data_IF_687525168156
#
_entry.id   IF_687525168156
#
_cell.length_a   1.000
_cell.length_b   1.000
_cell.length_c   1.000
_cell.angle_alpha   90.00
_cell.angle_beta   90.00
_cell.angle_gamma   90.00
#
_symmetry.space_group_name_H-M   'P 1'
#
loop_
_entity.id
_entity.type
_entity.pdbx_description
1 polymer ?
#
# COMPACT_ATOMS: atom_id res chain seq x y z
N UNK A 1 34.94 22.23 7.57
CA UNK A 1 35.37 22.21 8.91
C UNK A 1 36.65 23.29 8.85
N UNK A 2 37.30 23.61 9.29
CA UNK A 2 38.15 24.65 9.92
C UNK A 2 39.59 23.52 10.84
N UNK A 3 40.70 23.62 9.93
CA UNK A 3 41.22 23.10 10.21
C UNK A 3 43.10 23.33 9.43
N UNK A 4 44.04 23.04 10.23
CA UNK A 4 44.93 23.29 9.74
C UNK A 4 46.30 22.30 9.79
N UNK A 5 47.54 22.18 8.92
CA UNK A 5 48.37 21.07 9.04
C UNK A 5 48.18 20.85 7.21
N UNK A 6 48.19 19.80 7.11
CA UNK A 6 48.59 19.00 5.63
C UNK A 6 47.69 19.65 4.99
N UNK A 7 48.07 20.55 3.55
CA UNK A 7 47.73 21.18 2.59
C UNK A 7 46.09 20.26 2.10
N UNK A 8 46.18 18.76 1.62
CA UNK A 8 45.57 17.76 1.13
C UNK A 8 44.33 17.57 1.41
N UNK A 9 44.52 17.36 3.44
CA UNK A 9 43.68 17.29 4.19
C UNK A 9 42.54 18.83 4.29
N UNK A 10 43.25 19.26 4.43
CA UNK A 10 42.41 21.09 4.40
C UNK A 10 41.87 21.13 3.58
N UNK A 11 42.10 20.69 2.35
CA UNK A 11 41.53 20.57 1.04
C UNK A 11 40.42 19.61 0.85
N UNK A 12 40.40 18.30 1.51
CA UNK A 12 39.31 17.60 1.43
C UNK A 12 38.56 18.24 2.59
N UNK A 13 38.60 18.60 3.42
CA UNK A 13 37.70 19.39 4.64
C UNK A 13 37.17 20.39 3.85
N UNK A 14 37.33 20.76 2.47
CA UNK A 14 36.35 22.13 2.13
C UNK A 14 35.53 21.69 1.65
N UNK A 15 33.91 22.64 1.25
CA UNK A 15 32.49 22.38 0.86
C UNK A 15 32.49 21.52 -0.56
N UNK A 16 32.01 20.51 -0.17
CA UNK A 16 31.49 19.80 -1.72
C UNK A 16 32.30 18.02 -1.92
N UNK A 17 33.10 18.05 -0.82
CA UNK A 17 33.93 16.61 -0.79
C UNK A 17 32.92 15.35 -0.01
N UNK A 18 33.12 14.98 -0.47
CA UNK A 18 31.67 13.30 -0.11
C UNK A 18 33.03 12.42 0.22
N UNK A 19 32.01 12.21 1.76
CA UNK A 19 32.88 10.38 2.26
C UNK A 19 31.94 9.02 2.92
N UNK A 20 32.33 7.68 3.16
CA UNK A 20 31.52 7.24 3.45
C UNK A 20 31.77 7.91 5.07
N UNK A 21 30.72 6.72 5.69
CA UNK A 21 30.72 6.94 6.65
C UNK A 21 29.97 6.13 7.81
N UNK A 22 31.43 5.72 8.66
CA UNK A 22 30.88 4.61 9.49
C UNK A 22 30.41 4.90 10.68
N UNK A 23 29.19 4.90 11.56
CA UNK A 23 28.58 5.13 12.75
C UNK A 23 29.19 4.28 13.36
N UNK A 24 29.77 4.83 14.62
CA UNK A 24 30.31 4.05 15.78
C UNK A 24 29.46 4.16 17.04
N UNK A 25 29.00 5.07 16.97
CA UNK A 25 27.44 5.25 18.22
C UNK A 25 26.58 6.14 17.81
N UNK A 26 25.62 6.23 18.82
CA UNK A 26 24.32 7.70 18.32
C UNK A 26 24.67 9.02 18.31
N UNK A 27 26.37 9.21 18.90
CA UNK A 27 26.64 10.69 19.24
C UNK A 27 28.17 10.56 18.11
N UNK A 28 28.66 9.65 17.77
CA UNK A 28 30.02 9.32 17.15
C UNK A 28 29.53 8.66 15.71
N UNK A 29 30.65 9.17 14.60
CA UNK A 29 30.89 8.24 13.06
C UNK A 29 32.54 8.85 13.08
N UNK A 30 32.87 7.75 11.98
CA UNK A 30 33.74 7.59 11.59
C UNK A 30 33.90 8.27 10.37
N UNK A 31 34.94 9.18 9.36
CA UNK A 31 34.77 9.08 7.80
C UNK A 31 35.62 8.13 7.42
N UNK A 32 35.51 7.58 6.21
CA UNK A 32 36.13 6.42 5.91
C UNK A 32 37.30 6.49 4.72
N UNK A 33 38.29 6.76 4.55
CA UNK A 33 39.04 7.13 3.72
C UNK A 33 39.61 5.87 3.10
N UNK A 34 39.50 6.06 1.50
CA UNK A 34 39.86 4.92 0.72
C UNK A 34 40.11 5.76 -0.60
N UNK A 35 41.70 6.10 -1.00
CA UNK A 35 42.45 4.69 -0.19
C UNK A 35 42.75 5.61 1.36
N UNK A 36 43.09 5.03 2.63
CA UNK A 36 43.76 5.50 4.05
C UNK A 36 44.56 6.78 3.90
N UNK A 37 44.58 7.32 4.96
CA UNK A 37 45.59 8.28 4.86
C UNK A 37 46.83 7.97 5.05
N UNK A 38 48.23 8.25 4.77
CA UNK A 38 49.25 7.96 5.22
C UNK A 38 49.55 8.35 6.67
N UNK A 39 50.61 7.65 7.17
CA UNK A 39 50.52 7.37 8.87
C UNK A 39 51.30 8.82 9.12
N UNK A 40 52.00 9.20 7.90
CA UNK A 40 52.86 10.77 8.58
C UNK A 40 52.18 11.73 7.98
N UNK A 41 50.69 11.71 8.08
CA UNK A 41 49.98 12.92 7.54
C UNK A 41 49.65 13.80 9.02
N UNK A 42 50.11 14.19 8.92
CA UNK A 42 50.06 16.13 10.01
C UNK A 42 48.67 16.96 10.22
N UNK A 43 47.83 16.68 10.88
CA UNK A 43 46.47 17.21 10.50
C UNK A 43 45.71 17.77 11.98
N UNK A 44 45.90 19.02 12.56
CA UNK A 44 44.64 18.82 13.81
C UNK A 44 43.63 19.72 13.48
N UNK A 45 42.43 19.51 13.76
CA UNK A 45 41.23 19.93 13.64
C UNK A 45 41.31 20.87 14.94
N UNK A 46 40.95 22.54 13.90
CA UNK A 46 40.98 23.42 15.00
C UNK A 46 39.39 24.22 15.68
N UNK A 47 38.44 24.07 15.39
CA UNK A 47 37.07 24.03 15.44
C UNK A 47 36.45 24.03 14.63
N UNK A 48 34.84 24.03 15.05
CA UNK A 48 33.60 24.00 14.00
C UNK A 48 34.08 23.12 12.90
N UNK A 49 32.54 22.78 11.85
CA UNK A 49 32.40 22.35 10.76
C UNK A 49 30.68 21.38 11.14
N UNK A 50 30.70 21.61 9.60
CA UNK A 50 29.06 20.63 10.12
C UNK A 50 29.24 19.96 8.64
N UNK A 51 28.33 19.07 8.74
CA UNK A 51 28.05 17.92 7.54
C UNK A 51 26.80 17.52 7.43
N UNK A 52 26.78 17.59 5.50
CA UNK A 52 25.33 17.42 5.55
C UNK A 52 25.44 15.78 4.57
N UNK A 53 24.51 14.76 5.16
CA UNK A 53 24.26 13.78 4.53
C UNK A 53 24.02 13.90 2.88
N UNK A 54 24.59 13.42 2.08
CA UNK A 54 24.24 13.43 0.55
C UNK A 54 23.59 11.85 0.40
N UNK A 55 22.73 12.22 -0.43
CA UNK A 55 21.82 10.77 -0.96
C UNK A 55 22.59 10.54 -2.47
N UNK A 56 23.54 9.47 -2.40
CA UNK A 56 23.77 8.92 -3.93
C UNK A 56 22.94 8.55 -4.81
N UNK A 57 22.87 8.37 -6.39
CA UNK A 57 22.25 7.75 -6.99
C UNK A 57 22.33 5.90 -6.70
N UNK A 58 21.12 5.29 -6.61
CA UNK A 58 21.55 4.02 -6.98
C UNK A 58 20.47 3.63 -8.01
N UNK A 59 21.44 2.01 -8.82
CA UNK A 59 20.72 1.54 -9.82
C UNK A 59 20.08 0.52 -8.94
N UNK A 60 18.77 0.29 -9.52
CA UNK A 60 18.16 -0.44 -9.09
C UNK A 60 17.51 -1.28 -10.62
N UNK A 61 18.25 -2.82 -10.91
CA UNK A 61 17.60 -3.63 -12.09
C UNK A 61 16.21 -4.20 -11.31
N UNK A 62 15.36 -4.77 -12.51
CA UNK A 62 14.36 -5.64 -12.59
C UNK A 62 14.45 -6.55 -13.25
N UNK A 63 13.81 -7.29 -13.02
CA UNK A 63 13.60 -8.79 -13.64
C UNK A 63 12.64 -8.81 -15.09
N UNK A 64 12.28 -9.78 -16.19
CA UNK A 64 11.25 -9.21 -16.82
C UNK A 64 10.14 -10.43 -16.41
N UNK A 65 9.13 -9.60 -16.88
CA UNK A 65 8.09 -10.89 -16.05
C UNK A 65 7.86 -11.72 -16.78
N UNK A 66 7.96 -12.23 -18.15
CA UNK A 66 8.71 -13.90 -18.19
C UNK A 66 8.66 -14.80 -17.04
N UNK A 67 9.83 -14.09 -16.47
CA UNK A 67 11.26 -14.74 -15.84
C UNK A 67 10.75 -14.54 -14.13
N UNK A 68 10.26 -13.50 -13.69
CA UNK A 68 9.68 -12.93 -12.26
C UNK A 68 8.11 -13.96 -12.00
N UNK A 69 7.67 -13.54 -12.82
CA UNK A 69 6.12 -14.83 -12.19
C UNK A 69 6.21 -16.45 -11.97
N UNK A 70 8.02 -16.67 -12.70
CA UNK A 70 8.08 -17.73 -12.18
C UNK A 70 9.22 -18.60 -10.73
N UNK A 71 9.60 -17.26 -10.38
CA UNK A 71 10.34 -17.38 -9.65
C UNK A 71 10.18 -16.14 -7.90
N UNK A 72 8.26 -16.06 -8.25
CA UNK A 72 8.46 -14.98 -6.85
C UNK A 72 8.62 -16.38 -5.65
N UNK A 73 9.55 -15.48 -4.51
CA UNK A 73 9.20 -15.96 -3.49
C UNK A 73 8.97 -14.87 -2.03
N UNK A 74 8.36 -15.55 -1.17
CA UNK A 74 8.12 -13.98 0.04
C UNK A 74 9.21 -13.80 0.44
N UNK A 75 9.37 -12.37 0.61
CA UNK A 75 10.37 -11.86 0.94
C UNK A 75 9.88 -11.00 2.21
N UNK A 76 10.66 -10.76 3.14
CA UNK A 76 10.22 -9.82 4.73
C UNK A 76 10.52 -8.56 4.72
N UNK A 77 11.66 -8.71 3.84
CA UNK A 77 11.96 -7.04 3.23
C UNK A 77 10.98 -5.98 2.67
N UNK A 78 9.97 -6.67 1.85
CA UNK A 78 9.20 -6.13 1.18
C UNK A 78 7.65 -6.00 1.56
N UNK A 79 7.50 -7.02 2.69
CA UNK A 79 5.82 -7.46 2.96
C UNK A 79 5.91 -6.50 4.18
N UNK A 80 4.51 -5.87 3.62
CA UNK A 80 3.55 -4.86 4.59
C UNK A 80 3.31 -5.43 5.66
N UNK A 81 2.28 -7.08 5.99
CA UNK A 81 2.17 -7.57 6.83
C UNK A 81 2.73 -8.85 7.24
N UNK A 82 3.54 -8.87 8.24
CA UNK A 82 4.51 -9.59 8.39
C UNK A 82 3.55 -11.23 9.13
N UNK A 83 2.47 -10.61 9.66
CA UNK A 83 1.28 -11.98 10.15
C UNK A 83 0.94 -13.01 9.38
N UNK A 84 1.16 -12.38 8.16
CA UNK A 84 0.52 -13.50 6.98
C UNK A 84 1.87 -13.56 6.45
N UNK A 85 2.85 -13.89 6.92
CA UNK A 85 4.16 -14.47 6.04
C UNK A 85 4.47 -15.85 5.46
N UNK A 86 4.56 -16.19 4.16
CA UNK A 86 4.08 -16.86 3.59
C UNK A 86 2.78 -16.91 2.37
N UNK A 87 1.91 -16.11 3.05
CA UNK A 87 0.68 -16.35 2.28
C UNK A 87 0.79 -15.18 0.89
N UNK A 88 2.08 -14.59 0.78
CA UNK A 88 1.83 -13.84 -0.58
C UNK A 88 2.10 -15.09 -1.46
N UNK A 89 2.97 -15.91 -1.37
CA UNK A 89 3.52 -16.44 -2.23
C UNK A 89 2.63 -18.12 -2.72
N UNK A 90 1.19 -17.99 -1.61
CA UNK A 90 0.18 -18.94 -2.14
C UNK A 90 -0.74 -17.63 -2.95
N UNK A 91 -1.05 -16.81 -2.70
CA UNK A 91 -1.62 -15.55 -3.14
C UNK A 91 -1.32 -15.62 -5.03
N UNK A 92 -0.01 -15.21 -5.16
CA UNK A 92 0.75 -15.39 -6.25
C UNK A 92 0.13 -16.44 -6.65
N UNK A 93 0.49 -17.89 -6.48
CA UNK A 93 0.31 -18.72 -7.19
C UNK A 93 -1.54 -18.83 -7.48
N UNK A 94 -2.39 -18.07 -6.60
CA UNK A 94 -3.55 -18.60 -7.08
C UNK A 94 -4.44 -17.87 -7.69
N UNK A 95 -3.24 -16.38 -8.30
CA UNK A 95 -3.72 -15.58 -9.16
C UNK A 95 -3.46 -15.91 -10.15
N UNK A 96 -2.12 -16.58 -10.62
CA UNK A 96 -1.77 -17.21 -11.93
C UNK A 96 -2.90 -18.56 -12.43
N UNK A 97 -3.66 -19.29 -11.46
CA UNK A 97 -4.31 -20.03 -11.65
C UNK A 97 -5.70 -19.55 -11.79
N UNK A 98 -5.89 -18.52 -11.25
CA UNK A 98 -7.35 -17.55 -11.67
C UNK A 98 -7.14 -16.98 -13.37
N UNK A 99 -6.03 -17.21 -13.67
CA UNK A 99 -5.31 -16.46 -14.96
C UNK A 99 -6.20 -17.35 -15.95
N UNK A 100 -6.35 -18.52 -15.66
CA UNK A 100 -6.81 -19.91 -16.93
C UNK A 100 -8.21 -20.72 -16.40
N UNK A 101 -8.32 -20.37 -15.13
CA UNK A 101 -9.47 -20.41 -14.46
C UNK A 101 -10.73 -19.94 -13.81
N UNK A 102 -11.56 -19.53 -14.17
CA UNK A 102 -12.53 -19.08 -13.84
C UNK A 102 -12.76 -19.20 -12.18
N UNK A 103 -13.10 -18.26 -12.13
CA UNK A 103 -13.34 -18.22 -9.91
C UNK A 103 -14.70 -19.04 -9.72
N UNK A 104 -14.92 -19.89 -8.64
CA UNK A 104 -16.38 -20.49 -8.30
C UNK A 104 -17.52 -19.51 -8.07
N UNK A 105 -18.54 -20.26 -8.05
CA UNK A 105 -19.76 -19.25 -7.30
C UNK A 105 -18.97 -19.02 -6.07
N UNK A 106 -19.77 -17.76 -5.85
CA UNK A 106 -19.75 -16.84 -4.42
C UNK A 106 -20.14 -17.79 -3.04
N UNK A 107 -19.14 -18.27 -2.22
CA UNK A 107 -19.36 -18.81 -1.11
C UNK A 107 -19.97 -20.18 -1.65
N UNK A 108 -19.57 -21.03 -2.84
CA UNK A 108 -19.54 -22.29 -2.84
C UNK A 108 -18.45 -23.08 -2.42
N UNK A 109 -18.53 -23.58 -1.10
CA UNK A 109 -17.04 -23.58 0.27
C UNK A 109 -16.86 -24.70 -0.75
N UNK A 110 -17.52 -25.95 -1.44
CA UNK A 110 -17.15 -27.31 -1.99
C UNK A 110 -16.71 -26.97 -3.44
N UNK A 111 -17.35 -25.93 -4.34
CA UNK A 111 -16.42 -25.84 -5.90
C UNK A 111 -14.99 -24.86 -4.98
N UNK A 112 -15.20 -24.01 -3.74
CA UNK A 112 -13.85 -23.55 -3.82
C UNK A 112 -12.80 -24.23 -3.01
N UNK A 113 -12.98 -25.76 -2.32
CA UNK A 113 -12.42 -26.29 -2.07
C UNK A 113 -11.57 -27.44 -3.37
N UNK A 114 -12.82 -27.85 -4.37
CA UNK A 114 -11.56 -28.30 -5.43
C UNK A 114 -10.97 -27.84 -6.28
N UNK A 115 -11.96 -25.96 -6.35
CA UNK A 115 -10.71 -24.99 -7.14
C UNK A 115 -9.37 -25.41 -6.66
N UNK A 116 -9.41 -24.61 -5.03
CA UNK A 116 -7.77 -24.83 -4.56
C UNK A 116 -7.00 -25.92 -4.77
N UNK A 117 -7.88 -27.05 -4.45
CA UNK A 117 -7.19 -28.10 -4.48
C UNK A 117 -6.25 -28.42 -6.33
N UNK A 118 -7.48 -28.31 -7.62
CA UNK A 118 -6.78 -28.14 -8.80
C UNK A 118 -5.65 -27.25 -8.96
N UNK A 119 -5.99 -26.28 -8.14
CA UNK A 119 -4.27 -24.86 -8.11
C UNK A 119 -3.41 -25.77 -7.63
N UNK A 120 -3.21 -27.24 -6.82
CA UNK A 120 -1.95 -27.35 -6.03
C UNK A 120 -1.15 -26.45 -5.26
N UNK A 121 -1.73 -25.36 -5.09
CA UNK A 121 -1.47 -24.57 -3.78
C UNK A 121 -0.89 -25.15 -2.66
N UNK A 122 -2.39 -25.29 -2.18
CA UNK A 122 -2.12 -25.71 -0.93
C UNK A 122 -3.45 -27.34 -0.57
N UNK A 123 -3.49 -28.15 0.82
CA UNK A 123 -4.16 -29.34 0.89
C UNK A 123 -5.01 -28.78 2.38
N UNK A 124 -6.07 -29.30 2.80
CA UNK A 124 -6.77 -28.70 3.34
C UNK A 124 -5.96 -29.66 4.84
N UNK A 125 -5.50 -28.78 5.96
CA UNK A 125 -4.95 -28.74 7.09
C UNK A 125 -3.22 -28.30 7.04
N UNK A 126 -3.16 -27.34 5.73
CA UNK A 126 -1.76 -26.60 5.79
C UNK A 126 -2.18 -24.87 6.27
N UNK A 127 -1.16 -24.79 6.45
CA UNK A 127 -0.96 -23.01 7.34
C UNK A 127 -1.60 -22.45 5.72
N UNK A 128 -2.29 -21.64 6.15
CA UNK A 128 -3.48 -20.57 5.38
C UNK A 128 -4.10 -21.34 4.35
N UNK A 129 -4.79 -22.71 4.67
CA UNK A 129 -5.43 -23.52 3.92
C UNK A 129 -7.31 -22.21 3.49
N UNK A 130 -7.52 -22.27 4.88
CA UNK A 130 -8.86 -21.33 5.10
C UNK A 130 -9.03 -19.63 4.38
N UNK A 131 -7.14 -19.32 4.30
CA UNK A 131 -7.39 -18.24 3.57
C UNK A 131 -7.51 -18.22 1.97
N UNK A 132 -6.67 -19.42 1.46
CA UNK A 132 -7.18 -19.73 0.17
C UNK A 132 -8.38 -20.05 -0.47
N UNK A 133 -9.00 -21.17 -0.03
CA UNK A 133 -10.52 -21.01 0.02
C UNK A 133 -11.11 -20.06 0.19
N UNK A 134 -11.19 -18.77 0.93
CA UNK A 134 -11.49 -18.05 0.78
C UNK A 134 -11.19 -17.00 -0.07
N UNK A 135 -10.01 -16.72 -0.35
CA UNK A 135 -9.95 -16.45 -1.74
C UNK A 135 -10.52 -16.95 -2.83
N UNK A 136 -10.85 -18.05 -3.14
CA UNK A 136 -12.00 -18.93 -4.30
C UNK A 136 -12.58 -18.73 -3.86
N UNK A 137 -13.63 -18.28 -2.41
CA UNK A 137 -14.81 -18.17 -2.36
C UNK A 137 -15.18 -16.41 -2.52
N UNK A 138 -14.37 -15.40 -2.52
CA UNK A 138 -14.45 -14.37 -2.90
C UNK A 138 -13.53 -13.41 -4.17
N UNK A 139 -13.05 -13.93 -5.01
CA UNK A 139 -12.39 -13.74 -5.93
C UNK A 139 -13.19 -12.99 -7.18
N UNK A 140 -14.77 -13.28 -7.41
CA UNK A 140 -15.60 -12.64 -8.29
C UNK A 140 -15.85 -11.11 -7.60
N UNK A 141 -15.46 -10.94 -6.32
CA UNK A 141 -15.63 -9.35 -5.79
C UNK A 141 -15.02 -8.39 -6.23
N UNK A 142 -15.80 -7.12 -6.18
CA UNK A 142 -15.07 -6.08 -6.85
C UNK A 142 -15.32 -4.85 -4.98
N UNK A 143 -14.74 -4.50 -4.37
CA UNK A 143 -14.48 -3.59 -3.22
C UNK A 143 -13.79 -2.39 -3.55
N UNK A 144 -14.88 -1.52 -2.68
CA UNK A 144 -14.02 0.05 -2.53
C UNK A 144 -12.70 0.27 -2.05
N UNK A 145 -12.06 -0.68 -0.70
CA UNK A 145 -11.21 -0.21 0.28
C UNK A 145 -9.71 -1.07 -0.58
N UNK A 146 -9.61 -2.30 -0.66
CA UNK A 146 -8.79 -2.83 -1.92
C UNK A 146 -8.35 -2.17 -3.22
N UNK A 147 -9.71 -1.56 -3.46
CA UNK A 147 -9.45 -0.33 -5.03
C UNK A 147 -8.68 0.91 -4.66
N UNK A 148 -9.12 1.46 -3.72
CA UNK A 148 -8.08 2.59 -2.91
C UNK A 148 -6.58 2.77 -2.79
N UNK A 149 -6.98 1.57 -1.66
CA UNK A 149 -5.30 1.03 -1.35
C UNK A 149 -4.43 0.90 -2.87
N UNK A 150 -4.70 -0.11 -3.35
CA UNK A 150 -3.81 -0.59 -4.64
C UNK A 150 -3.85 0.69 -6.11
N UNK A 151 -4.71 1.56 -5.87
CA UNK A 151 -5.14 2.42 -6.56
C UNK A 151 -4.50 4.04 -5.96
N UNK A 152 -3.81 3.58 -4.97
CA UNK A 152 -2.68 4.55 -4.20
C UNK A 152 -1.47 4.13 -4.59
N UNK A 153 -1.02 3.06 -4.51
CA UNK A 153 -0.23 2.43 -4.15
C UNK A 153 0.21 2.21 -5.78
N UNK A 154 -0.44 2.35 -6.69
CA UNK A 154 0.06 2.01 -8.53
C UNK A 154 0.56 3.30 -8.59
N UNK A 155 -1.00 4.49 -8.25
CA UNK A 155 0.11 6.20 -8.44
C UNK A 155 0.72 6.35 -7.77
N UNK A 156 1.80 6.23 -6.37
CA UNK A 156 2.42 6.33 -6.45
C UNK A 156 3.85 5.23 -6.62
N UNK A 157 3.82 4.23 -7.18
CA UNK A 157 4.69 3.81 -8.26
C UNK A 157 4.89 4.66 -9.26
N UNK A 158 3.97 4.52 -10.20
CA UNK A 158 4.44 5.76 -11.96
C UNK A 158 4.77 6.92 -11.36
N UNK A 159 4.86 7.75 -10.18
CA UNK A 159 5.56 8.96 -9.81
C UNK A 159 6.79 8.59 -9.62
N UNK A 160 7.24 7.24 -8.49
CA UNK A 160 8.73 6.93 -8.58
C UNK A 160 9.80 6.65 -10.09
N UNK A 161 8.83 5.81 -10.69
CA UNK A 161 9.29 5.42 -12.00
C UNK A 161 9.83 6.26 -13.24
N UNK A 162 8.88 7.94 -12.63
CA UNK A 162 8.71 8.79 -13.94
C UNK A 162 9.91 9.58 -13.30
N UNK A 163 10.23 9.65 -11.74
CA UNK A 163 11.23 10.66 -11.00
C UNK A 163 12.18 10.32 -10.82
N UNK A 164 12.52 8.93 -10.38
CA UNK A 164 13.79 8.35 -10.12
C UNK A 164 13.39 8.68 -8.27
N UNK A 165 12.36 9.16 -7.90
CA UNK A 165 12.28 9.45 -6.33
C UNK A 165 11.78 8.42 -5.47
N UNK A 166 12.15 8.03 -4.53
CA UNK A 166 11.84 6.99 -3.02
C UNK A 166 12.40 5.69 -3.94
N UNK A 167 12.05 4.95 -3.24
CA UNK A 167 12.72 3.65 -3.63
C UNK A 167 11.30 3.12 -4.51
N UNK A 168 11.59 2.41 -5.49
CA UNK A 168 10.55 1.11 -6.19
C UNK A 168 10.31 -0.03 -5.55
N UNK A 169 8.53 -0.57 -5.47
CA UNK A 169 8.34 -1.87 -4.94
C UNK A 169 9.32 -2.68 -6.13
N UNK A 170 9.76 -3.83 -5.35
CA UNK A 170 10.54 -4.56 -6.19
C UNK A 170 10.10 -6.49 -5.56
N UNK A 171 9.62 -6.92 -6.76
CA UNK A 171 8.47 -6.33 -7.78
C UNK A 171 7.54 -6.39 -7.96
N UNK A 172 6.90 -7.73 -6.92
CA UNK A 172 5.40 -7.90 -6.50
C UNK A 172 4.89 -7.75 -5.49
N UNK A 173 3.79 -7.16 -5.01
CA UNK A 173 3.07 -6.89 -3.43
C UNK A 173 1.82 -7.65 -3.43
N UNK A 174 1.83 -8.60 -2.55
CA UNK A 174 -0.17 -8.84 -2.30
C UNK A 174 -0.35 -8.14 -1.07
N UNK A 175 -1.25 -8.12 -0.40
CA UNK A 175 -1.92 -8.11 0.56
C UNK A 175 -3.67 -8.36 0.58
N UNK A 176 -4.00 -8.65 1.87
CA UNK A 176 -5.43 -9.45 2.03
C UNK A 176 -6.17 -9.06 2.87
N UNK A 177 -7.32 -8.85 2.92
CA UNK A 177 -7.60 -7.96 4.06
C UNK A 177 -9.17 -9.18 4.78
N UNK A 178 -9.02 -10.90 4.81
CA UNK A 178 -9.76 -11.48 4.68
C UNK A 178 -10.37 -11.05 6.26
N UNK A 179 -9.78 -10.39 7.22
CA UNK A 179 -10.44 -9.75 8.71
C UNK A 179 -11.83 -9.10 8.57
N UNK A 180 -11.63 -7.98 7.37
CA UNK A 180 -12.49 -7.40 7.02
C UNK A 180 -14.03 -7.87 6.76
N UNK A 181 -14.39 -9.43 5.67
CA UNK A 181 -15.14 -10.17 5.51
C UNK A 181 -16.26 -10.28 7.38
N UNK A 182 -17.51 -10.43 7.07
CA UNK A 182 -18.44 -10.21 8.20
C UNK A 182 -18.49 -11.60 8.82
N UNK A 183 -18.80 -11.68 9.88
CA UNK A 183 -19.29 -12.86 11.36
C UNK A 183 -20.47 -12.71 11.87
N UNK A 184 -21.36 -13.27 11.23
CA UNK A 184 -21.31 -14.78 10.63
C UNK A 184 -20.76 -13.99 9.26
N UNK A 185 -19.97 -15.70 8.64
CA UNK A 185 -20.10 -15.38 6.60
C UNK A 185 -21.15 -15.87 6.30
N UNK A 186 -21.30 -14.74 5.22
CA UNK A 186 -22.30 -14.65 3.66
C UNK A 186 -22.60 -16.35 3.38
N UNK A 187 -24.30 -16.71 2.81
CA UNK A 187 -24.07 -18.16 2.27
C UNK A 187 -24.11 -17.89 0.48
N UNK A 188 -24.35 -19.03 0.10
CA UNK A 188 -24.64 -18.90 -1.10
C UNK A 188 -25.44 -17.85 -1.57
N UNK A 189 -26.55 -18.31 -1.35
CA UNK A 189 -28.11 -17.35 -1.63
C UNK A 189 -28.04 -15.45 -1.09
N UNK A 190 -27.18 -15.98 -0.37
CA UNK A 190 -27.30 -13.93 0.38
C UNK A 190 -26.03 -13.60 -0.68
N UNK A 191 -25.12 -14.50 -1.32
CA UNK A 191 -24.28 -13.55 -2.24
C UNK A 191 -24.41 -13.87 -3.01
N UNK A 192 -25.56 -13.87 -3.92
CA UNK A 192 -26.16 -14.00 -5.31
C UNK A 192 -26.19 -12.20 -6.41
N UNK A 193 -25.18 -12.22 -7.01
CA UNK A 193 -25.49 -10.62 -7.57
C UNK A 193 -26.27 -9.98 -7.59
N UNK A 194 -27.05 -8.76 -6.72
CA UNK A 194 -27.55 -7.97 -6.85
C UNK A 194 -27.58 -7.30 -8.90
N UNK A 195 -28.88 -6.81 -8.92
CA UNK A 195 -29.65 -6.29 -10.11
C UNK A 195 -29.33 -4.68 -10.01
N UNK A 196 -27.96 -3.76 -8.90
CA UNK A 196 -27.53 -2.65 -8.66
C UNK A 196 -25.98 -2.42 -9.07
N UNK A 197 -25.81 -1.03 -8.89
CA UNK A 197 -24.42 -0.90 -8.43
C UNK A 197 -23.44 -1.56 -7.65
N UNK A 198 -23.93 -2.27 -6.69
CA UNK A 198 -23.04 -2.84 -5.41
C UNK A 198 -23.29 -4.39 -5.98
N UNK A 199 -23.36 -4.96 -6.91
CA UNK A 199 -22.88 -6.25 -7.27
C UNK A 199 -22.00 -6.99 -6.71
N UNK A 200 -20.71 -6.57 -7.03
CA UNK A 200 -19.58 -7.06 -6.76
C UNK A 200 -19.19 -6.81 -5.18
N UNK A 201 -19.81 -6.17 -4.30
CA UNK A 201 -19.83 -5.97 -2.99
C UNK A 201 -20.33 -6.93 -2.12
N UNK A 202 -22.01 -7.39 -2.82
CA UNK A 202 -22.58 -8.30 -2.32
C UNK A 202 -22.11 -9.93 -2.47
N UNK A 203 -21.56 -9.71 -3.78
CA UNK A 203 -20.53 -11.19 -3.59
C UNK A 203 -19.32 -11.73 -2.45
N UNK A 204 -19.03 -10.38 -1.89
CA UNK A 204 -18.08 -10.88 -0.95
C UNK A 204 -18.72 -10.79 0.44
N UNK A 205 -19.91 -9.91 0.61
CA UNK A 205 -19.75 -9.14 1.72
C UNK A 205 -21.73 -9.77 2.20
N UNK A 206 -22.26 -10.22 0.90
CA UNK A 206 -23.87 -10.91 0.97
C UNK A 206 -24.69 -9.45 1.12
N UNK A 207 -26.39 -10.46 0.55
CA UNK A 207 -27.30 -8.81 0.37
C UNK A 207 -27.24 -8.21 1.76
N UNK A 208 -27.26 -9.06 2.81
CA UNK A 208 -27.73 -8.80 4.08
C UNK A 208 -26.94 -7.88 4.80
N UNK A 209 -25.43 -7.91 4.87
CA UNK A 209 -24.46 -6.80 4.65
C UNK A 209 -24.41 -5.71 4.40
N UNK A 210 -24.70 -5.74 3.21
CA UNK A 210 -25.31 -4.71 2.06
C UNK A 210 -26.13 -3.66 2.98
N UNK A 211 -27.46 -4.35 2.86
CA UNK A 211 -28.20 -3.57 3.38
C UNK A 211 -28.03 -2.95 5.43
N UNK A 212 -27.34 -3.21 5.69
CA UNK A 212 -26.84 -2.99 7.10
C UNK A 212 -25.87 -1.47 6.70
N UNK A 213 -24.83 -2.23 5.73
CA UNK A 213 -24.46 -0.63 5.22
C UNK A 213 -25.14 0.63 5.33
N UNK A 214 -26.05 0.19 4.40
CA UNK A 214 -27.14 1.44 3.30
C UNK A 214 -27.74 1.85 4.84
N UNK A 215 -28.29 1.34 6.08
CA UNK A 215 -28.66 2.00 7.05
C UNK A 215 -27.99 2.36 8.18
N UNK A 216 -26.49 2.65 7.68
CA UNK A 216 -25.78 3.26 8.86
C UNK A 216 -25.94 4.87 8.91
N UNK A 217 -25.79 4.81 9.99
CA UNK A 217 -25.35 6.73 10.33
C UNK A 217 -24.19 7.22 10.76
N UNK A 218 -23.72 7.88 9.88
CA UNK A 218 -22.37 7.85 10.03
C UNK A 218 -22.18 9.86 9.91
N UNK A 219 -21.36 10.17 11.33
CA UNK A 219 -21.04 11.28 10.97
C UNK A 219 -19.22 11.44 10.58
N UNK A 220 -18.95 12.20 9.56
CA UNK A 220 -17.77 12.52 9.15
C UNK A 220 -17.16 14.18 9.70
N UNK A 221 -16.14 14.19 10.55
CA UNK A 221 -15.78 15.41 10.83
C UNK A 221 -14.40 15.54 10.09
N UNK A 222 -14.60 16.55 9.05
CA UNK A 222 -13.79 16.92 7.94
C UNK A 222 -13.96 16.63 6.52
N UNK A 223 -13.90 17.70 5.64
CA UNK A 223 -13.87 17.47 4.42
C UNK A 223 -12.87 17.35 3.44
N UNK A 224 -11.92 17.74 4.45
CA UNK A 224 -10.54 17.93 3.22
C UNK A 224 -10.10 16.35 2.33
N UNK A 225 -8.82 16.46 2.19
CA UNK A 225 -8.32 15.38 1.55
C UNK A 225 -8.98 14.07 1.67
N UNK A 226 -8.42 13.87 2.94
CA UNK A 226 -8.87 12.55 3.50
C UNK A 226 -10.56 12.46 4.02
N UNK A 227 -11.11 13.25 3.67
CA UNK A 227 -12.72 13.19 3.71
C UNK A 227 -13.27 13.37 2.63
N UNK A 228 -12.65 13.65 1.41
CA UNK A 228 -13.27 13.75 0.26
C UNK A 228 -13.14 12.53 -0.66
N UNK A 229 -11.92 11.62 0.04
CA UNK A 229 -12.00 10.36 -0.14
C UNK A 229 -12.82 9.33 0.33
N UNK A 230 -13.22 9.42 2.19
CA UNK A 230 -14.04 8.70 2.52
C UNK A 230 -15.08 8.83 2.22
N UNK A 231 -15.96 10.26 2.00
CA UNK A 231 -17.07 10.92 1.22
C UNK A 231 -17.71 9.55 0.04
N UNK A 232 -16.15 9.86 -1.28
CA UNK A 232 -16.30 9.04 -2.31
C UNK A 232 -16.22 7.19 -1.71
N UNK A 233 -15.22 7.05 -0.91
CA UNK A 233 -15.60 5.44 -0.52
C UNK A 233 -16.94 5.19 0.14
N UNK A 234 -17.78 5.79 0.84
CA UNK A 234 -19.07 5.86 1.59
C UNK A 234 -19.89 5.93 0.60
N UNK A 235 -19.91 6.71 -0.63
CA UNK A 235 -20.95 6.82 -1.72
C UNK A 235 -20.82 5.51 -2.73
N UNK A 236 -19.50 4.61 -2.61
CA UNK A 236 -19.15 3.41 -3.62
C UNK A 236 -19.80 2.54 -3.11
N UNK A 237 -20.03 2.34 -1.62
CA UNK A 237 -20.54 1.32 -0.73
C UNK A 237 -21.36 1.55 -0.19
N UNK A 238 -22.44 2.37 -0.36
CA UNK A 238 -23.91 2.98 -0.41
C UNK A 238 -23.75 2.98 0.48
N UNK A 239 -23.25 3.80 1.73
CA UNK A 239 -23.42 3.96 3.74
C UNK A 239 -24.65 5.06 3.48
N UNK A 240 -25.74 4.65 4.36
CA UNK A 240 -26.68 5.61 4.98
C UNK A 240 -27.38 5.77 3.76
N UNK A 241 -27.83 5.32 2.58
CA UNK A 241 -28.66 5.32 1.51
C UNK A 241 -30.02 4.68 1.87
N UNK A 242 -30.28 4.18 3.14
CA UNK A 242 -31.75 3.55 3.18
C UNK A 242 -32.11 4.61 4.49
N UNK A 243 -32.67 5.65 3.74
CA UNK A 243 -33.43 6.88 4.17
C UNK A 243 -34.44 6.68 5.58
N UNK A 244 -35.18 5.72 4.44
CA UNK A 244 -36.75 4.93 4.63
C UNK A 244 -36.48 4.31 6.48
N UNK A 245 -35.18 3.94 6.76
CA UNK A 245 -34.86 3.28 7.71
C UNK A 245 -34.06 3.65 8.38
N UNK A 246 -33.83 4.85 8.19
CA UNK A 246 -32.83 5.88 9.07
C UNK A 246 -31.34 6.11 8.64
N UNK A 247 -31.02 5.51 7.44
CA UNK A 247 -29.77 5.72 7.21
C UNK A 247 -29.49 7.23 6.76
N UNK A 248 -28.10 7.60 7.05
CA UNK A 248 -27.72 8.87 6.69
C UNK A 248 -26.17 9.42 7.34
N UNK A 249 -26.03 10.52 6.23
CA UNK A 249 -24.08 10.55 6.64
C UNK A 249 -24.57 11.81 7.02
N UNK A 250 -24.29 11.88 7.67
CA UNK A 250 -23.62 13.54 8.36
C UNK A 250 -22.23 14.25 8.13
N UNK A 251 -21.71 14.97 7.23
CA UNK A 251 -20.54 15.86 6.75
C UNK A 251 -20.04 17.05 7.40
N UNK A 252 -19.48 17.65 8.28
CA UNK A 252 -19.11 18.56 8.71
C UNK A 252 -17.60 19.27 8.36
N UNK A 253 -17.33 20.47 7.89
CA UNK A 253 -15.79 21.28 7.88
C UNK A 253 -15.96 22.58 8.01
N UNK A 254 -15.75 23.19 8.74
CA UNK A 254 -15.73 24.65 9.10
C UNK A 254 -14.89 25.64 8.22
N UNK A 255 -14.26 24.62 7.36
CA UNK A 255 -13.08 26.01 6.06
C UNK A 255 -14.11 25.73 4.82
N UNK A 256 -13.48 26.84 4.11
CA UNK A 256 -13.74 26.92 3.09
C UNK A 256 -12.56 26.72 1.63
N UNK A 257 -13.30 26.36 0.63
CA UNK A 257 -12.22 25.74 -0.46
C UNK A 257 -11.26 27.02 -0.97
N UNK A 258 -9.74 25.95 -0.92
CA UNK A 258 -8.95 26.90 -1.06
C UNK A 258 -8.39 26.62 -2.58
N UNK A 259 -7.51 27.18 -3.70
CA UNK A 259 -6.78 26.77 -4.79
C UNK A 259 -5.72 25.72 -4.64
N UNK A 260 -4.76 25.85 -3.28
CA UNK A 260 -4.18 24.73 -2.87
C UNK A 260 -5.19 23.35 -2.43
N UNK A 261 -5.74 23.08 -2.18
CA UNK A 261 -6.64 22.19 -1.88
C UNK A 261 -6.80 21.38 -2.87
N UNK A 262 -7.22 21.71 -4.34
CA UNK A 262 -7.58 20.96 -5.58
C UNK A 262 -6.54 20.12 -5.81
N UNK A 263 -5.09 20.06 -5.82
CA UNK A 263 -4.02 18.88 -5.68
C UNK A 263 -4.58 17.42 -5.22
N UNK A 264 -5.28 17.46 -4.09
CA UNK A 264 -5.83 16.36 -3.10
C UNK A 264 -7.19 16.38 -2.64
N UNK A 265 -8.04 17.31 -2.94
CA UNK A 265 -9.15 17.33 -2.64
C UNK A 265 -10.64 17.16 -3.78
N UNK A 266 -10.31 16.01 -4.50
CA UNK A 266 -10.60 15.58 -6.22
C UNK A 266 -12.06 15.84 -6.24
N UNK A 267 -12.55 15.84 -5.26
CA UNK A 267 -14.58 16.52 -5.39
C UNK A 267 -14.19 18.24 -5.97
N UNK A 268 -13.79 18.93 -5.24
CA UNK A 268 -14.07 19.71 -5.64
C UNK A 268 -13.03 20.33 -6.96
N UNK A 269 -13.63 21.63 -7.82
CA UNK A 269 -13.23 22.35 -8.61
C UNK A 269 -12.77 23.98 -8.32
N UNK A 270 -12.40 23.88 -9.30
CA UNK A 270 -11.91 25.99 -9.33
C UNK A 270 -12.96 26.50 -9.27
N UNK A 271 -14.18 26.23 -10.00
CA UNK A 271 -15.86 27.06 -9.16
C UNK A 271 -15.91 27.12 -8.08
N UNK A 272 -15.50 26.04 -7.49
CA UNK A 272 -15.97 25.87 -5.57
C UNK A 272 -14.61 26.55 -4.98
N UNK A 273 -14.27 26.97 -5.60
CA UNK A 273 -12.83 28.37 -4.48
C UNK A 273 -14.14 29.09 -3.82
N UNK A 274 -13.36 28.96 -2.44
CA UNK A 274 -14.39 30.06 -1.38
C UNK A 274 -15.83 29.52 -0.84
N UNK A 275 -16.32 28.17 -1.64
CA UNK A 275 -17.45 27.64 -0.75
C UNK A 275 -17.20 26.87 0.26
N UNK A 276 -17.88 26.33 1.15
CA UNK A 276 -17.85 25.63 2.09
C UNK A 276 -17.50 24.37 1.53
N UNK A 277 -16.19 23.68 2.24
CA UNK A 277 -15.89 22.41 1.68
C UNK A 277 -17.03 20.91 2.08
#
# INVERSE_FOLDING_TARGET
MEAEGDEAICALMKEGAEFKVKTTDTATFEIVMDPPLPASTDFTHVRGGYVRRVKQPEEVSFTEWSEAIGSFQSNADTMLDLAHFGLDAMLHRLFLHADTHPYPAAWDEAAAKAWVAESGVCAEGDMFYDECVTFAMTGRGNTTGPCAFFGGLAAQEALKAVSGKYTPLKQFFYLSFFEALPSPRPSMQDAVPSENRYAGQVLVFGQQYQAEIARQKVFLVGAGALGCEIVKSMALMGVGVDEANGGKVYVTDPDAIEKSNLSRQFLFRESDIGRVK
#
